data_IF_643195935929
#
_entry.id   IF_643195935929
#
_cell.length_a   1.000
_cell.length_b   1.000
_cell.length_c   1.000
_cell.angle_alpha   90.00
_cell.angle_beta   90.00
_cell.angle_gamma   90.00
#
_symmetry.space_group_name_H-M   'P 1'
#
loop_
_entity.id
_entity.type
_entity.pdbx_description
1 polymer ?
#
# COMPACT_ATOMS: atom_id res chain seq x y z
N UNK A 1 12.33 0.60 3.17
CA UNK A 1 11.79 1.30 2.84
C UNK A 1 10.34 1.51 3.34
N UNK A 2 9.39 2.44 3.82
CA UNK A 2 8.26 2.54 3.75
C UNK A 2 7.29 2.95 2.68
N UNK A 3 6.22 2.12 2.68
CA UNK A 3 5.52 2.85 1.35
C UNK A 3 3.92 2.57 2.13
N UNK A 4 3.82 4.15 2.21
CA UNK A 4 2.33 4.47 2.76
C UNK A 4 0.77 3.71 2.38
N UNK A 5 -0.05 4.31 2.97
CA UNK A 5 -1.66 3.87 2.51
C UNK A 5 -1.78 4.94 1.89
N UNK A 6 -3.08 5.03 0.92
CA UNK A 6 -3.58 5.88 0.89
C UNK A 6 -4.19 6.89 1.48
N UNK A 7 -3.56 8.13 1.24
CA UNK A 7 -4.42 9.14 1.52
C UNK A 7 -3.15 9.05 3.40
N UNK A 8 -2.59 8.63 3.55
CA UNK A 8 -1.59 8.42 4.60
C UNK A 8 -0.15 9.30 4.67
N UNK A 9 -0.31 10.23 5.29
CA UNK A 9 1.38 10.62 5.55
C UNK A 9 2.49 9.71 5.98
N UNK A 10 3.73 10.18 5.89
CA UNK A 10 4.62 9.85 5.99
C UNK A 10 5.12 9.70 7.62
N UNK A 11 4.35 10.71 8.26
CA UNK A 11 4.48 11.23 9.38
C UNK A 11 3.89 9.85 10.25
N UNK A 12 2.82 8.99 9.79
CA UNK A 12 2.17 8.28 10.62
C UNK A 12 2.77 6.72 11.06
N UNK A 13 4.13 6.52 9.82
CA UNK A 13 5.05 5.43 10.29
C UNK A 13 5.87 5.89 11.37
N UNK A 14 6.40 6.85 11.78
CA UNK A 14 7.35 7.45 12.79
C UNK A 14 7.68 6.69 13.96
N UNK A 15 7.37 6.21 14.29
CA UNK A 15 7.16 5.37 15.50
C UNK A 15 7.79 3.80 14.88
N UNK A 16 6.69 3.47 14.17
CA UNK A 16 7.35 1.99 13.34
C UNK A 16 9.15 2.11 12.76
N UNK A 17 9.42 3.24 12.20
CA UNK A 17 10.58 3.58 11.40
C UNK A 17 11.61 3.56 12.73
N UNK A 18 11.03 4.59 13.72
CA UNK A 18 11.96 5.11 14.76
C UNK A 18 12.27 3.27 15.65
N UNK A 19 11.48 2.58 15.66
CA UNK A 19 11.95 1.30 16.07
C UNK A 19 12.67 0.33 15.57
N UNK A 20 12.49 0.44 13.88
CA UNK A 20 13.50 0.01 12.80
C UNK A 20 14.83 0.37 13.28
N UNK A 21 14.84 1.96 12.75
CA UNK A 21 16.44 2.35 13.23
C UNK A 21 17.24 2.19 14.77
N UNK A 22 16.11 1.96 15.74
CA UNK A 22 17.15 1.75 17.08
C UNK A 22 17.50 0.07 16.87
N UNK A 23 17.26 -0.64 15.59
CA UNK A 23 17.65 -2.11 15.64
C UNK A 23 18.14 -1.95 14.50
N UNK A 24 19.02 -1.07 14.09
CA UNK A 24 20.24 -0.60 12.90
C UNK A 24 20.13 -0.79 11.47
N UNK A 25 18.58 -0.44 11.24
CA UNK A 25 18.17 -0.41 10.09
C UNK A 25 18.24 1.21 9.66
N UNK A 26 18.09 1.48 8.23
CA UNK A 26 18.43 2.82 7.94
C UNK A 26 17.06 2.90 6.54
N UNK A 27 15.97 3.50 7.99
CA UNK A 27 14.45 3.79 7.36
C UNK A 27 14.43 4.79 6.51
N UNK A 28 13.82 4.50 5.39
CA UNK A 28 13.00 5.71 4.34
C UNK A 28 11.99 5.61 4.62
N UNK A 29 11.28 6.55 4.93
CA UNK A 29 10.15 7.45 4.72
C UNK A 29 9.44 8.25 3.54
N UNK A 30 8.37 8.80 2.78
CA UNK A 30 8.26 9.47 2.33
C UNK A 30 6.76 9.71 1.99
N UNK A 31 6.33 11.05 1.68
CA UNK A 31 5.40 11.31 0.76
C UNK A 31 4.83 11.05 -0.52
N UNK A 32 3.76 10.56 -1.19
CA UNK A 32 3.59 10.17 -2.61
C UNK A 32 3.12 11.70 -2.98
N UNK A 33 3.42 11.87 -4.56
CA UNK A 33 2.74 12.77 -5.13
C UNK A 33 1.40 13.22 -4.39
N UNK A 34 0.87 14.27 -4.18
CA UNK A 34 -0.38 14.99 -3.75
C UNK A 34 -0.62 14.56 -2.17
N UNK A 35 0.48 14.37 -1.52
CA UNK A 35 -0.09 13.45 -0.28
C UNK A 35 1.04 14.37 0.67
N UNK A 36 0.61 14.96 1.85
CA UNK A 36 1.08 15.67 3.34
C UNK A 36 2.38 16.74 2.21
N UNK A 37 3.84 16.79 2.87
CA UNK A 37 4.77 17.34 2.37
C UNK A 37 5.13 17.69 0.83
N UNK A 38 4.49 16.34 0.02
CA UNK A 38 4.42 16.32 -1.73
C UNK A 38 3.32 16.80 -2.02
N UNK A 39 2.30 17.74 -1.82
CA UNK A 39 0.91 18.15 -1.38
C UNK A 39 0.86 19.16 -3.01
N UNK A 40 0.34 19.20 -3.25
CA UNK A 40 0.23 20.64 -4.66
C UNK A 40 -0.98 21.26 -4.95
N UNK A 41 -0.40 22.28 -5.38
CA UNK A 41 -1.53 23.75 -5.10
C UNK A 41 -2.79 23.16 -6.48
N UNK A 42 -2.97 22.52 -7.13
CA UNK A 42 -3.76 22.34 -7.90
C UNK A 42 -4.68 20.63 -7.80
N UNK A 43 -5.03 20.32 -7.35
CA UNK A 43 -5.37 19.34 -7.00
C UNK A 43 -6.45 18.69 -8.54
N UNK A 44 -6.79 19.58 -9.16
CA UNK A 44 -7.67 18.77 -10.71
C UNK A 44 -5.73 18.78 -11.15
N UNK A 45 -4.93 18.92 -11.21
CA UNK A 45 -3.96 18.33 -12.16
C UNK A 45 -4.25 16.81 -12.79
N UNK A 46 -4.31 16.47 -14.03
CA UNK A 46 -4.94 15.78 -15.03
C UNK A 46 -3.84 14.57 -15.00
N UNK A 47 -2.00 14.96 -14.78
CA UNK A 47 -1.28 14.35 -14.67
C UNK A 47 -0.90 13.58 -13.53
N UNK A 48 -1.53 13.73 -12.48
CA UNK A 48 -2.01 13.32 -11.36
C UNK A 48 -2.44 11.79 -11.32
N UNK A 49 -1.69 10.59 -10.89
CA UNK A 49 -2.13 9.62 -11.04
C UNK A 49 -1.68 8.54 -9.77
N UNK A 50 -2.74 7.79 -9.36
CA UNK A 50 -2.33 6.65 -8.49
C UNK A 50 -0.95 6.00 -8.81
N UNK A 51 -0.81 5.25 -10.19
CA UNK A 51 -0.04 4.71 -10.49
C UNK A 51 1.57 5.33 -10.50
N UNK A 52 1.38 6.68 -10.71
CA UNK A 52 2.67 7.53 -10.74
C UNK A 52 3.45 7.27 -9.27
N UNK A 53 2.70 6.84 -8.23
CA UNK A 53 3.42 7.03 -7.31
C UNK A 53 4.47 5.77 -7.32
N UNK A 54 4.02 4.58 -7.55
CA UNK A 54 5.09 3.37 -7.98
C UNK A 54 5.74 3.75 -9.37
N UNK A 55 5.22 4.46 -10.29
CA UNK A 55 6.45 4.53 -11.77
C UNK A 55 7.61 5.40 -11.25
N UNK A 56 7.16 6.43 -10.23
CA UNK A 56 7.89 7.80 -10.65
C UNK A 56 8.41 8.24 -8.81
N UNK A 57 7.38 7.94 -7.92
CA UNK A 57 8.10 8.43 -6.66
C UNK A 57 8.77 7.19 -5.89
N UNK A 58 8.06 5.89 -5.74
CA UNK A 58 9.05 4.87 -5.25
C UNK A 58 10.05 4.97 -6.06
N UNK A 59 10.13 4.68 -7.39
CA UNK A 59 11.66 4.66 -8.07
C UNK A 59 12.38 6.01 -8.44
N UNK A 60 11.84 6.86 -7.76
CA UNK A 60 12.92 7.92 -7.95
C UNK A 60 13.42 8.03 -6.30
N UNK A 61 12.81 6.75 -5.23
CA UNK A 61 13.35 6.37 -3.47
C UNK A 61 14.39 5.35 -3.99
N UNK A 62 13.52 4.35 -4.71
CA UNK A 62 14.50 3.37 -4.91
C UNK A 62 16.43 4.42 -5.66
N UNK A 63 16.14 4.49 -6.87
CA UNK A 63 17.45 5.26 -7.54
C UNK A 63 18.22 5.62 -6.20
N UNK A 64 17.67 7.01 -5.95
CA UNK A 64 18.08 7.24 -4.58
C UNK A 64 18.99 6.50 -3.60
N UNK A 65 18.36 5.56 -3.01
CA UNK A 65 18.56 4.47 -2.34
C UNK A 65 20.02 3.50 -3.17
N UNK A 66 20.09 3.38 -4.10
CA UNK A 66 20.88 2.94 -4.85
C UNK A 66 22.40 3.05 -4.76
N UNK A 67 22.04 4.65 -5.14
CA UNK A 67 23.18 5.99 -5.23
C UNK A 67 23.80 5.66 -4.09
N UNK A 68 23.12 5.78 -3.03
CA UNK A 68 23.81 6.42 -1.68
C UNK A 68 23.98 4.91 -0.76
N UNK A 69 23.26 3.88 -0.81
CA UNK A 69 23.73 2.74 -0.01
C UNK A 69 23.23 1.57 -0.49
N UNK A 70 23.92 1.51 -2.22
CA UNK A 70 23.66 0.34 -2.81
C UNK A 70 24.22 -1.39 -2.11
N UNK A 71 25.09 -0.54 -1.16
CA UNK A 71 25.67 -2.04 -1.16
C UNK A 71 24.97 -2.55 -0.01
N UNK A 72 24.02 -2.25 0.60
CA UNK A 72 23.18 -2.84 1.47
C UNK A 72 21.78 -3.60 1.11
N UNK A 73 21.53 -4.28 1.98
CA UNK A 73 20.15 -5.24 1.14
C UNK A 73 19.06 -4.31 1.67
N UNK A 74 18.17 -4.25 1.21
CA UNK A 74 17.04 -3.80 1.00
C UNK A 74 15.55 -4.00 1.08
N UNK A 75 15.15 -4.05 1.88
CA UNK A 75 13.15 -4.41 2.33
C UNK A 75 12.47 -3.23 2.42
N UNK A 76 11.70 -3.52 1.21
CA UNK A 76 9.94 -3.13 1.39
C UNK A 76 8.95 -3.11 2.53
N UNK A 77 8.11 -2.43 3.59
CA UNK A 77 7.20 -2.63 4.25
C UNK A 77 6.27 -1.52 3.47
N UNK A 78 5.10 -2.28 3.02
CA UNK A 78 4.23 -1.48 2.29
C UNK A 78 2.63 -1.91 2.51
N UNK A 79 2.26 -0.72 3.05
CA UNK A 79 0.90 -0.45 3.68
C UNK A 79 -0.19 0.04 2.70
N UNK A 80 -1.06 -1.17 2.43
CA UNK A 80 -2.44 -1.28 2.01
C UNK A 80 -1.94 -1.02 0.21
N UNK A 81 -2.29 0.10 0.01
CA UNK A 81 -1.59 0.95 -1.78
C UNK A 81 0.07 0.54 -1.72
N UNK A 82 0.12 0.76 -0.53
CA UNK A 82 2.14 0.56 -0.86
C UNK A 82 2.63 -0.52 -0.87
N UNK A 83 1.83 -1.39 -0.96
CA UNK A 83 2.25 -3.00 -1.75
C UNK A 83 1.49 -3.20 -2.75
N UNK A 84 0.65 -2.50 -3.70
CA UNK A 84 0.11 -2.01 -4.73
C UNK A 84 0.78 -1.72 -5.91
N UNK A 85 1.36 -0.68 -5.44
CA UNK A 85 2.16 0.61 -6.23
C UNK A 85 3.89 -0.09 -6.75
N UNK A 86 4.09 -0.83 -6.36
CA UNK A 86 5.24 -2.06 -6.35
C UNK A 86 5.45 -2.15 -7.61
N UNK A 87 4.32 -2.95 -8.42
CA UNK A 87 4.90 -3.31 -9.66
C UNK A 87 4.34 -2.26 -11.42
N UNK A 88 4.47 -1.00 -10.21
CA UNK A 88 4.99 0.05 -11.37
C UNK A 88 6.41 0.73 -10.96
N UNK A 89 7.26 0.79 -10.11
CA UNK A 89 8.83 0.78 -10.09
C UNK A 89 9.36 -0.37 -10.94
N UNK A 90 10.21 0.33 -12.23
CA UNK A 90 11.28 -0.21 -12.97
C UNK A 90 12.28 -1.07 -12.23
N UNK A 91 12.56 -0.62 -10.98
CA UNK A 91 13.73 -1.36 -10.24
C UNK A 91 13.60 -1.61 -9.06
N UNK A 92 11.81 -2.03 -8.87
CA UNK A 92 11.55 -3.05 -7.79
C UNK A 92 12.26 -4.04 -7.58
N UNK A 93 12.94 -4.92 -8.17
CA UNK A 93 13.72 -5.92 -8.07
C UNK A 93 14.99 -5.54 -6.87
N UNK A 94 15.35 -3.99 -6.28
CA UNK A 94 16.07 -3.92 -5.91
C UNK A 94 15.70 -4.52 -4.46
N UNK A 95 14.84 -5.13 -3.99
CA UNK A 95 14.50 -5.30 -2.93
C UNK A 95 14.23 -6.53 -2.64
N UNK A 96 14.95 -6.85 -1.47
CA UNK A 96 15.34 -8.02 -1.18
C UNK A 96 14.22 -8.91 -0.73
N UNK A 97 13.62 -8.48 -0.21
CA UNK A 97 12.08 -8.86 0.43
C UNK A 97 11.42 -7.62 0.68
N UNK A 98 9.90 -7.73 0.57
CA UNK A 98 8.58 -6.99 1.04
C UNK A 98 7.58 -7.52 1.51
N UNK A 99 7.35 -6.88 2.74
CA UNK A 99 6.53 -6.92 3.80
C UNK A 99 5.43 -6.56 3.69
N UNK A 100 3.98 -6.98 3.45
CA UNK A 100 2.76 -6.82 3.04
C UNK A 100 1.79 -6.26 3.82
N UNK A 101 1.43 -5.09 4.60
CA UNK A 101 0.55 -4.90 5.60
C UNK A 101 -0.70 -4.20 5.07
N UNK A 102 -1.84 -5.40 5.87
CA UNK A 102 -2.81 -4.76 4.72
C UNK A 102 -2.85 -4.58 3.34
N UNK A 103 -2.25 -4.97 2.57
CA UNK A 103 -2.02 -5.02 0.85
C UNK A 103 -3.37 -5.46 0.36
N UNK A 104 -3.99 -5.22 -0.69
CA UNK A 104 -5.49 -5.68 -0.70
C UNK A 104 -5.69 -5.19 -2.51
N UNK A 105 -6.26 -6.20 -3.28
CA UNK A 105 -6.84 -5.98 -4.31
C UNK A 105 -7.96 -4.84 -4.01
N UNK A 106 -8.25 -3.64 -4.55
CA UNK A 106 -9.52 -2.66 -4.58
C UNK A 106 -11.19 -3.30 -5.15
N UNK A 107 -10.74 -4.54 -5.93
CA UNK A 107 -12.15 -4.36 -6.73
C UNK A 107 -13.08 -4.94 -5.55
N UNK A 108 -14.28 -4.24 -5.81
CA UNK A 108 -15.64 -4.55 -5.28
C UNK A 108 -16.30 -5.50 -5.04
N UNK A 109 -15.82 -6.49 -6.08
CA UNK A 109 -16.36 -7.80 -5.65
C UNK A 109 -15.96 -9.05 -4.90
N UNK A 110 -14.98 -8.73 -4.41
CA UNK A 110 -14.07 -9.09 -3.17
C UNK A 110 -14.35 -9.36 -1.53
N UNK A 111 -15.78 -7.95 -1.96
CA UNK A 111 -16.29 -7.83 -0.39
C UNK A 111 -17.70 -8.91 -0.32
N UNK A 112 -18.19 -8.81 0.89
CA UNK A 112 -19.76 -9.52 0.95
C UNK A 112 -20.48 -8.77 2.05
N UNK A 113 -21.77 -9.02 2.10
CA UNK A 113 -22.80 -8.42 2.54
C UNK A 113 -22.61 -6.92 2.54
N UNK A 114 -23.04 -6.25 3.51
CA UNK A 114 -23.00 -4.82 3.07
C UNK A 114 -22.23 -3.76 3.21
N UNK A 115 -20.61 -4.62 3.23
CA UNK A 115 -19.56 -4.01 2.85
C UNK A 115 -19.55 -4.04 1.37
N UNK A 116 -20.22 -5.19 0.82
CA UNK A 116 -19.93 -5.28 -0.58
C UNK A 116 -20.32 -4.11 -1.36
N UNK A 117 -22.16 -3.61 -0.47
CA UNK A 117 -23.00 -2.54 -0.98
C UNK A 117 -22.15 -0.94 -0.62
N UNK A 118 -21.03 -1.00 0.18
CA UNK A 118 -20.52 0.00 0.66
C UNK A 118 -19.14 0.41 -0.11
N UNK A 119 -18.75 -0.75 -0.73
CA UNK A 119 -17.38 -0.38 -1.18
C UNK A 119 -18.22 0.14 -3.06
N UNK A 120 -19.01 -0.84 -3.50
CA UNK A 120 -19.76 -0.69 -4.57
C UNK A 120 -20.24 0.73 -4.49
N UNK A 121 -20.65 1.41 -3.85
CA UNK A 121 -21.10 2.53 -3.52
C UNK A 121 -19.81 3.91 -3.91
N UNK A 122 -18.81 3.23 -2.85
CA UNK A 122 -17.99 4.28 -3.04
C UNK A 122 -17.28 4.21 -4.62
N UNK A 123 -16.68 3.19 -5.18
CA UNK A 123 -16.02 3.88 -6.79
C UNK A 123 -17.03 3.93 -7.40
N UNK A 124 -18.88 3.15 -7.17
CA UNK A 124 -19.45 3.80 -8.32
C UNK A 124 -19.82 5.31 -8.20
N UNK A 125 -20.14 6.01 -7.32
CA UNK A 125 -20.44 7.22 -6.67
C UNK A 125 -19.85 8.36 -6.03
N UNK A 126 -19.54 7.82 -4.46
CA UNK A 126 -19.13 8.70 -3.87
C UNK A 126 -17.53 9.02 -4.41
N UNK A 127 -17.05 7.94 -4.60
CA UNK A 127 -15.39 8.72 -5.02
C UNK A 127 -15.23 9.99 -6.68
N UNK A 128 -16.20 9.08 -7.29
CA UNK A 128 -16.45 10.11 -8.86
C UNK A 128 -17.26 11.30 -8.25
N UNK A 129 -18.05 11.43 -7.60
CA UNK A 129 -19.28 12.59 -6.98
C UNK A 129 -17.87 13.84 -6.31
N UNK A 130 -17.36 13.05 -5.18
CA UNK A 130 -16.88 13.91 -4.72
C UNK A 130 -15.33 14.73 -5.08
N UNK A 131 -14.90 13.66 -6.06
CA UNK A 131 -13.05 14.44 -6.76
C UNK A 131 -14.18 15.03 -7.93
N UNK A 132 -15.47 15.16 -8.67
CA UNK A 132 -15.64 15.81 -9.32
C UNK A 132 -15.81 17.59 -8.79
N UNK A 133 -17.12 17.55 -7.70
CA UNK A 133 -17.44 18.25 -7.60
C UNK A 133 -15.99 19.28 -6.95
N UNK A 134 -15.54 18.58 -5.55
CA UNK A 134 -14.33 19.74 -4.88
C UNK A 134 -13.02 19.23 -5.66
N UNK A 135 -12.77 19.01 -6.69
CA UNK A 135 -11.47 18.84 -7.23
C UNK A 135 -10.69 17.45 -6.23
N UNK A 136 -11.08 16.92 -5.21
CA UNK A 136 -10.83 16.18 -4.26
C UNK A 136 -11.59 15.11 -4.15
N UNK A 137 -11.13 14.36 -3.67
CA UNK A 137 -11.83 13.31 -1.87
C UNK A 137 -11.16 14.20 -1.05
N UNK A 138 -12.11 14.82 -0.07
CA UNK A 138 -12.01 15.54 0.91
C UNK A 138 -11.34 14.86 2.14
N UNK A 139 -10.43 14.44 3.08
CA UNK A 139 -9.77 14.05 4.16
C UNK A 139 -10.65 13.16 5.23
N UNK A 140 -11.74 13.86 5.52
CA UNK A 140 -12.56 13.72 6.18
C UNK A 140 -13.47 12.19 5.96
N UNK A 141 -13.59 11.93 4.25
CA UNK A 141 -14.11 10.43 3.91
C UNK A 141 -13.15 9.15 4.16
N UNK A 142 -11.77 9.87 4.12
CA UNK A 142 -11.08 8.77 3.90
C UNK A 142 -9.74 8.23 5.01
N UNK A 143 -10.37 9.41 6.45
CA UNK A 143 -9.78 9.18 7.54
C UNK A 143 -8.10 9.78 7.35
N UNK A 144 -8.04 10.31 6.85
CA UNK A 144 -6.13 10.69 6.42
C UNK A 144 -6.34 12.13 5.53
N UNK A 145 -5.61 12.32 4.42
CA UNK A 145 -4.93 13.55 3.74
C UNK A 145 -6.29 13.43 2.39
N UNK A 146 -6.76 14.65 1.68
CA UNK A 146 -7.39 15.10 0.91
C UNK A 146 -6.60 14.23 -0.68
N UNK A 147 -7.38 13.06 -1.33
CA UNK A 147 -7.02 12.57 -2.27
C UNK A 147 -7.34 13.58 -3.57
N UNK A 148 -6.36 13.84 -4.54
CA UNK A 148 -6.42 14.63 -5.56
C UNK A 148 -7.44 13.80 -6.65
N UNK A 149 -8.13 14.87 -7.51
CA UNK A 149 -9.02 14.15 -8.24
C UNK A 149 -8.58 13.45 -8.92
N UNK A 150 -7.94 13.30 -10.08
CA UNK A 150 -7.19 12.24 -11.26
C UNK A 150 -6.53 10.77 -10.34
N UNK A 151 -6.08 11.50 -8.87
CA UNK A 151 -5.59 10.13 -8.39
C UNK A 151 -6.97 9.22 -7.82
N UNK A 152 -8.04 9.64 -7.12
CA UNK A 152 -9.20 9.12 -6.78
C UNK A 152 -10.00 8.56 -7.66
N UNK A 153 -10.06 9.11 -9.16
CA UNK A 153 -10.62 8.96 -9.98
C UNK A 153 -9.92 7.63 -11.01
N UNK A 154 -8.70 7.59 -10.91
CA UNK A 154 -8.30 5.82 -11.05
C UNK A 154 -8.08 5.16 -10.27
N UNK A 155 -8.27 5.39 -8.90
CA UNK A 155 -8.21 4.46 -7.31
C UNK A 155 -9.59 3.87 -8.11
N UNK A 156 -10.81 4.41 -7.76
CA UNK A 156 -12.09 4.49 -8.28
C UNK A 156 -12.69 3.57 -9.73
N UNK A 157 -11.81 3.44 -10.28
CA UNK A 157 -11.68 2.68 -12.04
C UNK A 157 -11.10 1.73 -11.95
N UNK A 158 -10.05 1.54 -11.12
CA UNK A 158 -9.45 0.08 -10.80
C UNK A 158 -10.70 -0.86 -10.18
N UNK A 159 -11.06 0.27 -8.58
CA UNK A 159 -11.94 -0.91 -7.85
C UNK A 159 -12.62 -1.36 -8.68
N UNK A 160 -13.58 -0.78 -10.21
CA UNK A 160 -14.71 -1.17 -10.51
C UNK A 160 -14.50 -2.28 -11.78
N UNK A 161 -13.27 -2.82 -11.68
CA UNK A 161 -12.52 -3.67 -12.60
C UNK A 161 -12.09 -4.92 -11.91
N UNK A 162 -12.26 -6.13 -12.58
CA UNK A 162 -12.42 -7.69 -11.57
C UNK A 162 -10.63 -7.81 -11.62
N UNK A 163 -9.81 -7.47 -12.50
CA UNK A 163 -8.65 -7.30 -12.37
C UNK A 163 -8.04 -6.42 -12.04
N UNK A 164 -8.69 -5.32 -10.93
CA UNK A 164 -8.60 -4.09 -10.58
C UNK A 164 -7.24 -3.47 -11.36
N UNK A 165 -5.95 -3.61 -11.25
CA UNK A 165 -5.07 -2.52 -12.00
C UNK A 165 -5.02 -2.90 -12.93
N UNK A 166 -5.91 -1.95 -13.84
CA UNK A 166 -6.11 -2.13 -15.42
C UNK A 166 -5.54 -0.83 -16.16
N UNK A 167 -5.30 -0.46 -17.57
CA UNK A 167 -4.99 0.64 -18.31
C UNK A 167 -6.56 1.15 -19.13
N UNK A 168 -6.54 1.72 -19.45
CA UNK A 168 -7.53 2.90 -20.02
C UNK A 168 -8.61 2.15 -20.88
N UNK A 169 -8.09 0.67 -21.48
CA UNK A 169 -9.22 -0.25 -22.38
C UNK A 169 -9.35 -1.30 -21.19
N UNK A 170 -9.22 -1.33 -20.00
CA UNK A 170 -9.32 -2.46 -19.04
C UNK A 170 -8.39 -3.27 -19.35
N UNK A 171 -7.18 -3.46 -19.91
CA UNK A 171 -6.58 -4.37 -20.15
C UNK A 171 -5.44 -4.87 -18.76
N UNK A 172 -5.60 -5.75 -17.76
CA UNK A 172 -4.29 -6.33 -16.85
C UNK A 172 -3.26 -5.44 -16.88
N UNK A 173 -3.00 -4.30 -16.00
CA UNK A 173 -1.26 -4.36 -15.93
C UNK A 173 -0.53 -5.44 -15.07
N UNK A 174 0.50 -6.15 -15.82
CA UNK A 174 0.93 -7.51 -14.77
C UNK A 174 2.67 -7.34 -15.05
N UNK A 175 3.25 -6.74 -15.44
CA UNK A 175 4.26 -7.21 -15.82
C UNK A 175 5.84 -6.70 -15.22
N UNK A 176 5.27 -5.34 -13.91
CA UNK A 176 5.84 -5.13 -13.17
C UNK A 176 5.57 -6.13 -12.05
N UNK A 177 4.67 -6.60 -12.01
CA UNK A 177 3.91 -7.46 -10.61
C UNK A 177 5.31 -8.27 -11.29
N UNK A 178 4.76 -9.16 -12.01
CA UNK A 178 5.60 -10.51 -12.48
C UNK A 178 7.17 -10.50 -12.67
N UNK A 179 7.72 -9.23 -12.88
CA UNK A 179 9.12 -9.71 -12.44
C UNK A 179 9.69 -9.38 -11.05
N UNK A 180 9.07 -9.23 -10.41
CA UNK A 180 9.40 -9.20 -8.52
C UNK A 180 9.38 -10.75 -8.53
N UNK A 181 10.70 -10.88 -7.95
CA UNK A 181 11.19 -11.95 -7.40
C UNK A 181 11.72 -12.46 -6.29
N UNK A 182 11.35 -11.13 -5.55
CA UNK A 182 11.77 -11.61 -4.17
C UNK A 182 10.96 -12.31 -3.01
N UNK A 183 11.61 -12.13 -1.88
CA UNK A 183 10.55 -13.25 -1.11
C UNK A 183 9.35 -11.95 -0.37
N UNK A 184 8.11 -12.74 -0.57
CA UNK A 184 6.92 -11.64 -0.21
C UNK A 184 6.02 -12.00 1.35
N UNK A 185 5.82 -11.28 2.10
CA UNK A 185 4.87 -11.41 3.12
C UNK A 185 3.47 -10.82 3.16
N UNK A 186 2.39 -11.32 2.68
CA UNK A 186 1.01 -10.39 2.99
C UNK A 186 0.62 -10.61 4.10
N UNK A 187 0.60 -9.54 5.41
CA UNK A 187 -0.40 -10.11 6.46
C UNK A 187 -2.06 -9.93 6.11
N UNK A 188 -2.39 -10.85 6.27
CA UNK A 188 -4.39 -11.01 6.08
C UNK A 188 -4.23 -10.89 7.64
N UNK A 189 -5.14 -9.51 8.45
CA UNK A 189 -5.52 -9.08 9.25
C UNK A 189 -7.21 -9.62 9.79
N UNK A 190 -7.69 -10.21 10.43
CA UNK A 190 -8.75 -10.81 10.45
C UNK A 190 -9.67 -10.01 11.04
N UNK A 191 -9.42 -8.59 11.82
CA UNK A 191 -10.67 -7.95 11.64
C UNK A 191 -10.68 -6.27 11.01
N UNK A 192 -9.86 -6.66 9.95
CA UNK A 192 -9.60 -5.47 8.94
C UNK A 192 -10.70 -6.30 7.16
N UNK A 193 -11.60 -7.20 7.67
CA UNK A 193 -12.83 -7.38 6.81
C UNK A 193 -13.64 -6.53 6.16
N UNK A 194 -13.21 -4.82 6.91
CA UNK A 194 -14.11 -3.36 5.63
C UNK A 194 -13.27 -3.05 4.70
N UNK A 195 -11.54 -3.24 4.55
CA UNK A 195 -11.06 -2.82 3.83
C UNK A 195 -9.56 -3.50 3.46
N UNK A 196 -9.80 -4.76 3.93
CA UNK A 196 -8.81 -5.64 3.21
C UNK A 196 -9.10 -7.04 3.92
N UNK A 197 -10.38 -7.37 2.89
CA UNK A 197 -10.75 -8.81 3.44
C UNK A 197 -10.48 -10.38 2.76
N UNK A 198 -10.19 -11.14 2.97
CA UNK A 198 -9.24 -12.44 2.82
C UNK A 198 -9.07 -12.33 1.07
N UNK A 199 -10.24 -12.37 0.70
CA UNK A 199 -10.18 -12.59 -1.32
C UNK A 199 -9.33 -11.34 -1.46
N UNK A 200 -9.57 -10.28 -1.07
CA UNK A 200 -8.50 -8.89 -1.92
C UNK A 200 -7.29 -9.07 -1.44
N UNK A 201 -6.89 -9.47 -0.31
CA UNK A 201 -5.28 -9.60 0.25
C UNK A 201 -4.91 -10.72 -1.09
N UNK A 202 -5.35 -11.93 -1.02
CA UNK A 202 -4.98 -13.11 -1.80
C UNK A 202 -5.20 -12.82 -2.79
N UNK A 203 -6.01 -11.97 -3.85
CA UNK A 203 -6.14 -11.23 -4.64
C UNK A 203 -5.33 -10.86 -5.55
N UNK A 204 -4.55 -9.76 -4.46
CA UNK A 204 -3.04 -8.94 -4.88
C UNK A 204 -2.24 -9.69 -4.56
N UNK A 205 -2.00 -10.46 -3.94
CA UNK A 205 -0.73 -11.70 -3.81
C UNK A 205 -0.59 -12.26 -5.11
N UNK A 206 -1.99 -12.56 -5.63
CA UNK A 206 -1.69 -13.25 -7.15
C UNK A 206 -1.04 -12.65 -8.18
N UNK A 207 -0.85 -11.34 -7.95
CA UNK A 207 -0.05 -10.43 -9.20
C UNK A 207 1.69 -10.93 -9.47
N UNK A 208 2.04 -11.26 -8.05
CA UNK A 208 3.20 -11.17 -7.90
C UNK A 208 3.77 -12.91 -8.05
N UNK A 209 3.51 -13.39 -9.27
CA UNK A 209 3.71 -14.66 -9.90
C UNK A 209 5.10 -15.12 -9.45
N UNK A 210 6.36 -14.84 -10.18
CA UNK A 210 7.49 -14.92 -10.07
C UNK A 210 8.46 -14.49 -8.68
N UNK A 211 7.49 -14.01 -7.35
CA UNK A 211 7.67 -13.52 -5.83
C UNK A 211 7.52 -15.01 -5.55
N UNK A 212 8.63 -15.41 -3.89
CA UNK A 212 7.96 -16.53 -3.06
C UNK A 212 6.85 -15.44 -2.06
N UNK A 213 5.88 -15.54 -2.12
CA UNK A 213 4.63 -15.28 -1.51
C UNK A 213 4.01 -15.80 -0.80
N UNK A 214 4.17 -15.61 0.79
CA UNK A 214 3.79 -16.24 1.78
C UNK A 214 2.22 -15.34 2.31
N UNK A 215 1.02 -16.02 2.37
CA UNK A 215 0.05 -15.11 3.23
C UNK A 215 -0.10 -15.68 4.50
N UNK A 216 0.06 -15.00 5.31
CA UNK A 216 0.16 -15.13 6.94
C UNK A 216 -1.30 -14.93 7.25
N UNK A 217 -2.12 -15.28 8.11
CA UNK A 217 -3.06 -14.81 8.77
C UNK A 217 -2.64 -14.17 10.31
N UNK A 218 -2.93 -12.79 10.46
CA UNK A 218 -2.80 -12.54 11.89
C UNK A 218 -4.18 -12.40 12.62
N UNK A 219 -4.14 -12.97 14.18
CA UNK A 219 -5.41 -13.02 14.85
C UNK A 219 -5.49 -11.59 15.78
N UNK A 220 -6.57 -10.79 15.84
CA UNK A 220 -6.40 -9.56 16.73
C UNK A 220 -6.45 -10.01 17.86
N UNK A 221 -7.22 -11.29 18.19
CA UNK A 221 -7.57 -12.00 19.47
C UNK A 221 -6.17 -12.26 20.17
N UNK A 222 -5.24 -13.16 19.33
CA UNK A 222 -4.15 -13.23 19.99
C UNK A 222 -2.73 -12.42 20.36
N UNK A 223 -3.25 -11.08 19.54
CA UNK A 223 -2.72 -10.10 19.64
C UNK A 223 -3.12 -8.86 20.92
N UNK A 224 -3.89 -9.57 21.61
CA UNK A 224 -4.73 -8.91 22.56
C UNK A 224 -5.57 -7.35 22.81
N UNK A 225 -5.66 -6.97 21.62
CA UNK A 225 -6.99 -5.76 20.78
C UNK A 225 -6.75 -5.89 19.46
N UNK A 226 -8.05 -4.62 19.16
CA UNK A 226 -8.22 -4.47 17.44
C UNK A 226 -7.02 -3.75 17.04
N UNK A 227 -6.68 -4.43 16.03
CA UNK A 227 -5.76 -4.28 15.04
C UNK A 227 -6.22 -3.36 13.17
N UNK A 228 -7.31 -3.99 12.97
CA UNK A 228 -8.01 -3.56 11.91
C UNK A 228 -7.03 -2.94 10.87
N UNK A 229 -7.14 -2.27 10.00
CA UNK A 229 -6.80 -1.28 9.29
C UNK A 229 -5.02 -0.73 9.15
N UNK A 230 -5.29 -0.42 10.02
CA UNK A 230 -4.07 0.61 10.49
C UNK A 230 -3.52 0.64 11.99
N UNK A 231 -3.92 -0.30 12.76
CA UNK A 231 -3.36 -0.87 13.66
C UNK A 231 -2.16 -1.35 13.83
N UNK A 232 -1.59 -1.99 13.22
CA UNK A 232 -0.04 -2.64 12.57
C UNK A 232 1.13 -1.41 13.09
N UNK A 233 0.92 0.14 12.85
CA UNK A 233 1.97 0.61 13.09
C UNK A 233 1.89 1.31 14.37
N UNK A 234 0.37 0.91 15.19
CA UNK A 234 0.68 1.86 16.82
C UNK A 234 1.37 1.10 17.23
N UNK A 235 2.27 2.01 18.29
CA UNK A 235 3.17 1.53 19.58
C UNK A 235 2.38 0.54 20.08
N UNK A 236 1.73 0.11 20.14
CA UNK A 236 1.36 -1.02 21.31
C UNK A 236 1.20 -2.11 20.93
N UNK A 237 1.38 -2.44 19.30
CA UNK A 237 1.80 -3.18 19.16
C UNK A 237 3.50 -3.48 18.72
N UNK A 238 4.17 -2.51 19.47
CA UNK A 238 5.71 -3.06 19.45
C UNK A 238 6.36 -4.23 19.52
N UNK A 239 5.80 -4.98 21.16
CA UNK A 239 6.31 -5.95 21.85
C UNK A 239 5.65 -7.08 20.74
N UNK A 240 4.99 -7.20 19.75
CA UNK A 240 4.16 -8.25 18.93
C UNK A 240 4.29 -8.02 17.57
N UNK A 241 3.24 -7.54 17.05
CA UNK A 241 3.69 -7.24 15.73
C UNK A 241 4.66 -6.99 14.95
N UNK A 242 5.52 -5.70 15.31
CA UNK A 242 6.81 -5.16 15.16
C UNK A 242 7.98 -6.57 15.68
N UNK A 243 8.17 -6.94 16.42
CA UNK A 243 8.86 -7.82 16.66
C UNK A 243 8.55 -8.94 15.54
N UNK A 244 7.70 -9.08 15.34
CA UNK A 244 7.26 -11.02 14.21
C UNK A 244 7.64 -9.88 12.83
N UNK A 245 7.43 -8.69 12.17
CA UNK A 245 7.79 -8.12 10.88
C UNK A 245 9.41 -7.96 11.12
N UNK A 246 10.15 -7.28 12.47
CA UNK A 246 11.57 -7.21 12.56
C UNK A 246 12.58 -8.35 11.96
N UNK A 247 12.17 -9.93 12.53
CA UNK A 247 12.39 -11.53 12.40
C UNK A 247 12.50 -11.54 11.32
N UNK A 248 11.28 -11.36 11.13
CA UNK A 248 10.89 -12.06 9.18
C UNK A 248 12.42 -11.15 8.51
N UNK A 249 12.09 -9.94 8.44
CA UNK A 249 13.21 -9.14 7.83
C UNK A 249 14.73 -9.53 7.84
N UNK A 250 14.91 -9.83 9.24
CA UNK A 250 16.15 -10.20 9.48
C UNK A 250 16.84 -11.97 8.91
N UNK A 251 15.79 -13.06 8.96
CA UNK A 251 15.74 -13.81 7.79
C UNK A 251 16.08 -13.86 6.46
N UNK A 252 15.83 -12.52 5.92
CA UNK A 252 15.78 -12.37 4.74
C UNK A 252 17.13 -11.72 4.38
N UNK A 253 17.51 -10.94 5.48
CA UNK A 253 18.73 -10.19 5.04
C UNK A 253 20.19 -11.58 5.34
N UNK A 254 19.98 -13.07 5.62
CA UNK A 254 20.93 -14.23 5.87
C UNK A 254 21.50 -14.30 4.54
#
# INVERSE_FOLDING_TARGET
MINSATAVRQSYYEKFAKFLTEQGYIVITYDYRGIGRSSVANSRNRQLKMKAWGKYDLEAVIRWAKANHGELDWHCVGHSVGGQILGFAESNNFFKSVYCVSSQSGYWGHWEGMNKARIFAMWFAIVPLLSTVFGKVPGAFLGGESLPESIAKQWAYWGRHSHYIVDKQGTPIRSGFEQLSCKMKFLQIDDDYEFAPPKSVQALASFYQQADVEVAKVSSKEHGSRIGHFGFFRSKHQQSLWQDALGWLELQSS
#
